data_IF_102625447580
#
_entry.id   IF_102625447580
#
_cell.length_a   1.000
_cell.length_b   1.000
_cell.length_c   1.000
_cell.angle_alpha   90.00
_cell.angle_beta   90.00
_cell.angle_gamma   90.00
#
_symmetry.space_group_name_H-M   'P 1'
#
loop_
_entity.id
_entity.type
_entity.pdbx_description
1 polymer ?
#
# COMPACT_ATOMS: atom_id res chain seq x y z
N UNK A 1 10.83 6.52 11.06
CA UNK A 1 11.70 6.20 9.77
C UNK A 1 10.96 7.78 9.15
N UNK A 2 12.37 8.42 8.71
CA UNK A 2 11.65 9.36 7.69
C UNK A 2 11.43 9.18 6.59
N UNK A 3 9.90 9.75 5.82
CA UNK A 3 9.80 9.52 4.80
C UNK A 3 8.99 10.62 4.32
N UNK A 4 10.07 11.26 3.12
CA UNK A 4 9.91 12.60 2.41
C UNK A 4 9.38 13.04 3.19
N UNK A 5 10.51 13.91 4.44
CA UNK A 5 10.12 14.87 5.20
C UNK A 5 9.59 14.63 6.34
N UNK A 6 8.81 13.98 6.66
CA UNK A 6 7.77 13.23 7.79
C UNK A 6 8.18 12.05 8.14
N UNK A 7 8.36 12.30 10.18
CA UNK A 7 8.23 11.12 10.61
C UNK A 7 7.16 10.10 10.37
N UNK A 8 7.56 8.86 10.34
CA UNK A 8 6.30 7.84 10.57
C UNK A 8 6.90 6.75 11.16
N UNK A 9 6.21 5.99 11.92
CA UNK A 9 6.14 5.23 13.08
C UNK A 9 4.58 4.99 13.67
N UNK A 10 5.20 4.06 14.84
CA UNK A 10 4.03 3.86 16.03
C UNK A 10 3.59 5.08 17.08
N UNK A 11 4.61 5.55 17.26
CA UNK A 11 5.44 7.31 17.56
C UNK A 11 4.05 8.54 16.99
N UNK A 12 3.94 8.22 15.60
CA UNK A 12 3.56 9.36 14.71
C UNK A 12 1.84 8.73 14.60
N UNK A 13 1.57 10.38 14.05
CA UNK A 13 0.02 9.81 13.54
C UNK A 13 -0.02 8.78 12.59
N UNK A 14 -1.33 8.27 11.94
CA UNK A 14 -1.16 7.12 10.44
C UNK A 14 -1.17 7.90 9.52
N UNK A 15 -0.19 7.46 8.82
CA UNK A 15 -0.16 7.68 6.95
C UNK A 15 -0.93 6.76 6.22
N UNK A 16 -1.53 7.68 4.93
CA UNK A 16 -2.11 6.81 4.30
C UNK A 16 -1.18 6.93 2.90
N UNK A 17 -1.10 5.75 2.00
CA UNK A 17 -1.15 5.59 0.72
C UNK A 17 -2.44 5.43 0.24
N UNK A 18 -3.18 5.84 -0.43
CA UNK A 18 -4.74 5.68 -1.30
C UNK A 18 -4.55 6.25 -2.94
N UNK A 19 -5.48 5.75 -3.52
CA UNK A 19 -5.89 6.35 -5.23
C UNK A 19 -6.16 5.15 -5.83
N UNK A 20 -6.49 5.56 -7.00
CA UNK A 20 -6.92 4.11 -7.87
C UNK A 20 -6.44 3.07 -8.08
N UNK A 21 -6.90 2.09 -8.54
CA UNK A 21 -6.03 0.43 -8.32
C UNK A 21 -4.68 0.73 -9.88
N UNK A 22 -5.31 1.35 -10.65
CA UNK A 22 -4.52 1.45 -11.73
C UNK A 22 -4.79 2.98 -12.31
N UNK A 23 -3.76 3.60 -13.25
CA UNK A 23 -4.02 4.27 -14.18
C UNK A 23 -5.31 4.25 -15.32
N UNK A 24 -6.22 4.98 -15.19
CA UNK A 24 -7.07 4.78 -15.98
C UNK A 24 -7.17 5.91 -17.02
N UNK A 25 -7.37 6.98 -16.72
CA UNK A 25 -6.94 8.05 -17.32
C UNK A 25 -5.96 9.34 -16.87
N UNK A 26 -5.92 10.06 -17.37
CA UNK A 26 -5.54 11.36 -16.52
C UNK A 26 -6.27 12.38 -15.84
N UNK A 27 -7.49 12.27 -16.18
CA UNK A 27 -8.95 13.12 -15.73
C UNK A 27 -9.07 12.15 -14.26
N UNK A 28 -9.31 11.22 -14.11
CA UNK A 28 -9.56 10.34 -13.08
C UNK A 28 -8.32 10.35 -11.77
N UNK A 29 -7.16 10.34 -13.07
CA UNK A 29 -6.13 10.39 -11.59
C UNK A 29 -6.02 11.92 -10.84
N UNK A 30 -6.17 12.85 -11.71
CA UNK A 30 -6.26 13.84 -11.42
C UNK A 30 -7.68 14.36 -9.93
N UNK A 31 -8.73 14.19 -10.76
CA UNK A 31 -9.86 14.33 -9.64
C UNK A 31 -9.62 13.37 -8.38
N UNK A 32 -9.25 12.50 -8.37
CA UNK A 32 -9.18 11.35 -7.03
C UNK A 32 -8.07 12.04 -6.51
N UNK A 33 -6.64 12.15 -6.99
CA UNK A 33 -5.45 12.90 -6.34
C UNK A 33 -6.14 14.48 -5.51
N UNK A 34 -6.96 14.87 -6.08
CA UNK A 34 -7.17 16.30 -5.62
C UNK A 34 -8.17 15.99 -4.46
N UNK A 35 -9.43 14.96 -4.17
CA UNK A 35 -10.44 14.89 -3.41
C UNK A 35 -9.64 13.93 -2.34
N UNK A 36 -8.88 13.29 -2.42
CA UNK A 36 -7.90 12.73 -1.42
C UNK A 36 -6.88 13.70 -0.74
N UNK A 37 -6.30 14.37 -1.72
CA UNK A 37 -5.18 15.56 -0.69
C UNK A 37 -6.55 16.55 -0.15
N UNK A 38 -7.76 16.68 -0.49
CA UNK A 38 -8.56 17.80 0.18
C UNK A 38 -9.01 17.12 1.57
N UNK A 39 -9.50 15.88 1.53
CA UNK A 39 -9.67 14.66 2.77
C UNK A 39 -8.48 15.04 3.33
N UNK A 40 -7.31 14.01 3.12
CA UNK A 40 -6.36 14.13 3.56
C UNK A 40 -5.77 15.34 4.43
N UNK A 41 -5.81 16.53 3.81
CA UNK A 41 -5.32 17.98 4.24
C UNK A 41 -6.57 18.14 5.65
N UNK A 42 -8.17 18.18 5.30
CA UNK A 42 -8.58 18.47 6.60
C UNK A 42 -8.82 17.53 7.44
N UNK A 43 -8.27 15.77 7.66
CA UNK A 43 -8.28 15.07 8.60
C UNK A 43 -6.33 15.21 8.82
N UNK A 44 -5.32 16.22 9.02
CA UNK A 44 -4.43 16.13 8.91
C UNK A 44 -3.37 14.68 8.70
N UNK A 45 -3.79 13.96 8.03
CA UNK A 45 -3.39 12.87 7.59
C UNK A 45 -1.90 12.93 6.43
N UNK A 46 -0.98 12.50 6.79
CA UNK A 46 0.37 12.22 5.48
C UNK A 46 -0.18 11.26 4.73
N UNK A 47 -0.30 12.00 3.35
CA UNK A 47 -0.85 11.29 1.97
C UNK A 47 0.28 10.49 1.22
N UNK A 48 0.22 9.89 0.63
CA UNK A 48 0.93 9.50 -0.43
C UNK A 48 -0.19 9.40 -1.89
N UNK A 49 -0.52 9.72 -2.82
CA UNK A 49 -0.93 9.18 -3.90
C UNK A 49 -0.86 7.48 -4.37
N UNK A 50 -0.96 6.77 -4.70
CA UNK A 50 -0.79 5.69 -5.35
C UNK A 50 -1.77 5.08 -6.73
N UNK A 51 -1.17 5.23 -7.68
CA UNK A 51 -1.74 4.21 -8.79
C UNK A 51 -0.48 3.42 -9.31
N UNK A 52 -0.96 2.69 -10.47
CA UNK A 52 -0.27 1.77 -11.25
C UNK A 52 0.10 1.95 -12.29
N UNK A 53 1.29 2.02 -13.32
CA UNK A 53 0.81 2.47 -14.20
C UNK A 53 1.13 1.00 -15.50
N UNK A 54 0.90 0.09 -14.85
CA UNK A 54 1.38 -1.56 -15.10
C UNK A 54 0.85 -2.39 -14.64
N UNK A 55 -0.29 -3.52 -14.42
CA UNK A 55 -0.29 -4.47 -14.13
C UNK A 55 -0.07 -6.05 -14.63
N UNK A 56 1.19 -6.02 -14.05
CA UNK A 56 2.25 -6.80 -14.94
C UNK A 56 1.35 -8.52 -14.64
N UNK A 57 0.58 -8.67 -14.00
CA UNK A 57 -0.12 -10.09 -12.48
C UNK A 57 -1.15 -10.28 -13.50
N UNK A 58 -2.18 -10.03 -14.03
CA UNK A 58 -3.26 -9.96 -14.28
C UNK A 58 -3.70 -11.49 -14.87
N UNK A 59 -4.95 -12.29 -14.21
CA UNK A 59 -4.91 -13.92 -14.52
C UNK A 59 -5.41 -14.02 -15.97
N UNK A 60 -5.73 -13.04 -16.93
CA UNK A 60 -5.87 -13.01 -18.20
C UNK A 60 -5.15 -11.88 -19.29
N UNK A 61 -4.58 -12.48 -19.89
CA UNK A 61 -4.27 -11.32 -20.96
C UNK A 61 -4.84 -10.48 -21.91
N UNK A 62 -6.38 -10.89 -21.45
CA UNK A 62 -7.57 -9.77 -22.34
C UNK A 62 -7.82 -8.53 -21.35
N UNK A 63 -7.17 -9.04 -20.12
CA UNK A 63 -7.28 -7.84 -19.40
C UNK A 63 -6.58 -6.52 -19.02
N UNK A 64 -7.32 -5.58 -18.84
CA UNK A 64 -6.52 -4.18 -19.15
C UNK A 64 -5.38 -3.81 -17.94
N UNK A 65 -4.50 -3.12 -18.50
CA UNK A 65 -2.79 -3.46 -17.98
C UNK A 65 -2.84 -1.67 -17.46
N UNK A 66 -3.35 -0.97 -17.58
CA UNK A 66 -2.81 0.26 -17.53
C UNK A 66 -2.44 1.01 -19.10
N UNK A 67 -2.06 1.98 -19.08
CA UNK A 67 -1.83 2.95 -20.37
C UNK A 67 0.14 2.52 -20.18
N UNK A 68 0.62 1.99 -19.65
CA UNK A 68 2.21 2.03 -19.51
C UNK A 68 3.24 3.05 -19.22
N UNK A 69 4.28 2.65 -19.13
CA UNK A 69 5.21 3.21 -18.48
C UNK A 69 5.45 4.67 -18.85
N UNK A 70 5.80 5.20 -20.20
CA UNK A 70 5.64 6.31 -20.45
C UNK A 70 4.56 7.47 -20.22
N UNK A 71 3.34 7.04 -20.35
CA UNK A 71 2.21 7.78 -20.26
C UNK A 71 1.68 7.70 -19.08
N UNK A 72 1.85 6.84 -18.13
CA UNK A 72 1.38 6.20 -16.55
C UNK A 72 2.62 7.50 -15.75
N UNK A 73 4.19 7.47 -16.04
CA UNK A 73 5.13 8.47 -15.47
C UNK A 73 4.50 9.94 -15.81
N UNK A 74 4.10 10.18 -17.35
CA UNK A 74 3.22 11.29 -17.10
C UNK A 74 2.84 12.05 -16.41
N UNK A 75 1.24 10.89 -16.15
CA UNK A 75 0.40 11.34 -15.47
C UNK A 75 1.06 11.50 -14.03
N UNK A 76 1.60 10.51 -13.62
CA UNK A 76 1.92 10.58 -11.96
C UNK A 76 2.44 11.78 -11.87
N UNK A 77 3.58 12.40 -12.80
CA UNK A 77 4.26 13.47 -12.81
C UNK A 77 3.42 14.58 -12.76
N UNK A 78 2.39 14.97 -13.67
CA UNK A 78 1.01 15.93 -13.81
C UNK A 78 0.70 15.68 -12.01
N UNK A 79 0.11 14.96 -11.83
CA UNK A 79 -0.48 15.09 -10.12
C UNK A 79 0.84 15.63 -9.15
N UNK A 80 1.97 14.57 -9.30
CA UNK A 80 2.77 15.22 -8.48
C UNK A 80 2.96 16.95 -8.12
N UNK A 81 2.87 17.39 -9.31
CA UNK A 81 2.86 18.88 -10.14
C UNK A 81 2.06 19.63 -9.52
N UNK A 82 0.76 19.29 -10.29
CA UNK A 82 -0.49 19.81 -9.49
C UNK A 82 -0.66 19.74 -8.40
N UNK A 83 -0.51 19.01 -7.53
CA UNK A 83 -1.04 18.90 -6.34
C UNK A 83 0.12 18.96 -5.13
N UNK A 84 1.34 18.98 -5.46
CA UNK A 84 2.39 18.79 -4.28
C UNK A 84 2.52 17.40 -3.63
N UNK A 85 2.19 16.81 -3.88
CA UNK A 85 1.80 14.90 -3.27
C UNK A 85 2.85 14.29 -3.76
N UNK A 86 3.64 13.22 -2.75
CA UNK A 86 4.58 11.86 -2.80
C UNK A 86 3.48 11.38 -3.70
N UNK A 87 4.55 10.26 -4.71
CA UNK A 87 3.39 9.30 -5.88
C UNK A 87 4.10 8.27 -5.38
N UNK A 88 3.34 7.26 -5.46
CA UNK A 88 3.89 6.00 -5.31
C UNK A 88 3.21 5.43 -6.52
N UNK A 89 4.05 4.28 -7.14
CA UNK A 89 3.68 3.37 -7.97
C UNK A 89 4.40 1.42 -7.86
N UNK A 90 4.29 1.09 -8.07
CA UNK A 90 4.64 -0.35 -8.36
C UNK A 90 5.60 -1.19 -9.31
N UNK A 91 6.62 -1.73 -8.80
CA UNK A 91 7.50 -1.85 -10.07
C UNK A 91 7.52 -3.25 -10.57
N UNK A 92 7.80 -3.45 -11.44
CA UNK A 92 8.03 -5.33 -11.91
C UNK A 92 10.03 -5.10 -12.47
N UNK A 93 10.11 -6.50 -12.70
CA UNK A 93 11.29 -7.26 -13.04
C UNK A 93 11.55 -6.91 -14.30
N UNK A 94 11.21 -6.09 -15.50
CA UNK A 94 11.63 -5.34 -16.67
C UNK A 94 11.22 -4.30 -16.50
N UNK A 95 10.85 -3.34 -14.98
CA UNK A 95 10.49 -2.02 -15.15
C UNK A 95 11.77 -1.33 -15.25
N UNK A 96 12.07 -0.48 -15.70
CA UNK A 96 13.18 0.73 -15.69
C UNK A 96 13.38 1.83 -14.52
N UNK A 97 13.72 0.78 -13.73
CA UNK A 97 14.13 1.70 -12.24
C UNK A 97 14.30 3.20 -12.60
N UNK A 98 15.35 3.48 -12.97
CA UNK A 98 15.87 4.59 -13.17
C UNK A 98 14.99 5.82 -13.63
N UNK A 99 13.98 5.60 -14.67
CA UNK A 99 13.25 6.33 -15.18
C UNK A 99 12.22 6.18 -14.08
N UNK A 100 11.76 5.42 -13.76
CA UNK A 100 10.51 5.28 -12.93
C UNK A 100 10.64 6.05 -11.74
N UNK A 101 12.18 5.94 -10.45
CA UNK A 101 12.52 6.78 -9.53
C UNK A 101 13.14 7.91 -9.97
N UNK A 102 13.08 8.51 -11.08
CA UNK A 102 13.20 10.22 -11.68
C UNK A 102 12.14 10.99 -11.41
N UNK A 103 10.49 9.81 -11.59
CA UNK A 103 9.28 10.73 -11.22
C UNK A 103 8.69 10.28 -9.67
N UNK A 104 8.85 9.22 -9.04
CA UNK A 104 8.12 8.43 -8.37
C UNK A 104 8.61 8.60 -6.98
N UNK A 105 8.04 8.96 -5.66
CA UNK A 105 8.64 9.64 -4.25
C UNK A 105 9.11 7.71 -3.68
N UNK A 106 8.31 6.95 -4.11
CA UNK A 106 7.97 5.84 -3.13
C UNK A 106 8.21 4.99 -4.11
N UNK A 107 9.02 3.71 -4.11
CA UNK A 107 8.55 2.30 -5.08
C UNK A 107 7.80 1.58 -4.66
N UNK A 108 6.91 0.76 -4.69
CA UNK A 108 6.72 -0.67 -4.25
C UNK A 108 6.76 -1.71 -4.83
N UNK A 109 7.15 -2.63 -4.36
CA UNK A 109 7.74 -3.90 -4.55
C UNK A 109 5.93 -4.69 -5.05
N UNK A 110 5.98 -5.77 -5.52
CA UNK A 110 4.66 -6.41 -5.42
C UNK A 110 4.80 -7.63 -4.85
N UNK A 111 3.67 -8.40 -4.02
CA UNK A 111 3.79 -9.69 -3.32
C UNK A 111 4.15 -10.43 -3.87
N UNK A 112 4.37 -10.45 -5.03
CA UNK A 112 4.84 -11.97 -5.60
C UNK A 112 6.35 -12.61 -6.26
N UNK A 113 6.56 -10.71 -5.67
CA UNK A 113 8.33 -10.44 -6.27
C UNK A 113 9.02 -10.39 -4.86
N UNK A 114 8.40 -10.06 -3.77
CA UNK A 114 8.67 -10.19 -2.50
C UNK A 114 10.35 -11.00 -2.10
N UNK A 115 9.84 -12.20 -2.66
CA UNK A 115 11.37 -13.04 -1.89
C UNK A 115 12.58 -12.52 -3.60
N UNK A 116 12.31 -12.47 -4.69
CA UNK A 116 13.39 -12.31 -5.61
C UNK A 116 14.65 -11.55 -4.84
N UNK A 117 15.75 -12.08 -4.57
CA UNK A 117 16.89 -10.95 -4.27
C UNK A 117 17.28 -9.77 -4.99
N UNK A 118 17.42 -10.44 -6.03
CA UNK A 118 18.02 -9.52 -7.05
C UNK A 118 17.04 -8.07 -7.35
N UNK A 119 15.97 -8.74 -7.35
CA UNK A 119 14.92 -7.39 -7.94
C UNK A 119 14.82 -6.67 -6.45
N UNK A 120 14.91 -7.34 -5.18
CA UNK A 120 15.04 -6.29 -4.02
C UNK A 120 16.05 -5.65 -3.75
N UNK A 121 17.26 -5.96 -4.15
CA UNK A 121 18.67 -4.66 -4.05
C UNK A 121 18.13 -4.11 -4.85
N UNK A 122 17.82 -4.52 -6.54
CA UNK A 122 17.73 -3.44 -7.15
C UNK A 122 16.96 -2.33 -7.11
N UNK A 123 15.36 -2.77 -6.57
CA UNK A 123 15.07 -1.63 -6.25
C UNK A 123 15.30 -0.42 -5.06
N UNK A 124 15.53 -1.43 -3.95
CA UNK A 124 16.31 -1.00 -2.72
C UNK A 124 17.36 -0.04 -3.03
N UNK A 125 18.50 -0.06 -3.68
CA UNK A 125 19.14 0.90 -4.58
C UNK A 125 18.83 2.04 -5.42
N UNK A 126 17.42 2.18 -5.92
CA UNK A 126 17.11 3.21 -6.19
C UNK A 126 17.71 4.42 -5.25
N UNK A 127 17.49 4.25 -4.05
CA UNK A 127 17.82 5.09 -2.75
C UNK A 127 16.56 5.84 -2.16
N UNK A 128 15.35 5.40 -3.09
CA UNK A 128 13.73 5.80 -2.69
C UNK A 128 13.14 5.37 -1.02
N UNK A 129 12.48 5.73 -0.78
CA UNK A 129 11.64 4.91 0.68
C UNK A 129 10.86 3.52 -0.96
N UNK A 130 10.65 2.45 -0.41
CA UNK A 130 10.64 1.03 -0.54
C UNK A 130 9.17 0.54 0.22
N UNK A 131 8.04 0.48 -0.23
CA UNK A 131 6.80 -0.32 0.10
C UNK A 131 7.00 -1.78 -0.51
N UNK A 132 7.51 -2.73 1.01
CA UNK A 132 7.35 -4.36 0.15
C UNK A 132 6.17 -4.64 0.81
N UNK A 133 5.46 -5.23 -0.16
CA UNK A 133 4.09 -6.00 0.29
C UNK A 133 4.39 -7.62 0.35
N UNK A 134 4.31 -8.34 1.38
CA UNK A 134 4.17 -9.07 1.76
C UNK A 134 3.69 -10.30 1.32
N UNK A 135 4.59 -11.50 0.55
CA UNK A 135 3.42 -12.59 -0.12
C UNK A 135 2.56 -13.31 0.61
N UNK A 136 1.46 -13.67 0.09
CA UNK A 136 0.11 -14.37 0.66
C UNK A 136 0.53 -15.46 1.06
N UNK A 137 1.47 -16.21 0.95
CA UNK A 137 2.76 -17.11 0.93
C UNK A 137 3.32 -17.37 2.15
N UNK A 138 3.52 -15.99 2.74
CA UNK A 138 5.03 -15.72 4.08
C UNK A 138 4.27 -15.40 4.87
N UNK A 139 4.73 -15.85 6.27
CA UNK A 139 5.06 -15.70 7.58
C UNK A 139 4.88 -14.39 7.69
N UNK A 140 4.26 -13.35 8.82
CA UNK A 140 4.82 -12.19 9.12
C UNK A 140 6.31 -11.99 9.15
N UNK A 141 6.78 -12.88 10.26
CA UNK A 141 8.49 -12.89 10.68
C UNK A 141 9.50 -13.00 9.33
N UNK A 142 9.03 -13.50 8.73
CA UNK A 142 9.70 -14.40 7.12
C UNK A 142 9.84 -12.74 6.62
N UNK A 143 9.44 -11.81 6.65
CA UNK A 143 9.39 -10.23 6.00
C UNK A 143 10.71 -9.75 6.80
N UNK A 144 11.38 -10.23 7.75
CA UNK A 144 12.79 -10.24 8.23
C UNK A 144 14.03 -9.55 7.09
N UNK A 145 13.90 -11.01 6.48
CA UNK A 145 14.90 -11.44 5.79
C UNK A 145 14.76 -10.24 4.00
N UNK A 146 14.05 -9.85 4.23
CA UNK A 146 13.18 -9.50 2.96
C UNK A 146 13.83 -7.62 3.19
N UNK A 147 13.62 -7.53 4.45
CA UNK A 147 13.78 -6.15 5.11
C UNK A 147 15.50 -6.11 5.11
N UNK A 148 16.02 -7.14 5.83
CA UNK A 148 17.64 -6.95 5.71
C UNK A 148 18.05 -7.00 3.95
N UNK A 149 17.80 -7.82 3.35
CA UNK A 149 18.21 -7.50 1.72
C UNK A 149 18.21 -6.46 0.99
N UNK A 150 16.82 -5.44 1.45
CA UNK A 150 17.00 -4.08 0.64
C UNK A 150 17.69 -3.03 1.76
N UNK A 151 18.61 -3.22 3.01
CA UNK A 151 18.74 -2.29 3.68
C UNK A 151 20.27 -2.90 3.65
N UNK A 152 20.61 -4.07 3.09
CA UNK A 152 22.38 -4.10 2.62
C UNK A 152 22.46 -3.68 1.74
N UNK A 153 21.85 -3.07 0.74
CA UNK A 153 22.33 -1.94 -0.02
C UNK A 153 22.63 -0.39 0.36
N UNK A 154 22.41 -0.23 1.25
CA UNK A 154 22.52 1.03 2.59
C UNK A 154 20.92 1.93 1.89
N UNK A 155 19.69 1.18 1.33
CA UNK A 155 18.83 2.02 2.14
C UNK A 155 17.84 1.84 3.01
N UNK A 156 17.84 2.50 4.01
CA UNK A 156 17.15 2.04 5.72
C UNK A 156 15.72 2.70 5.61
N UNK A 157 15.14 3.37 4.43
CA UNK A 157 13.95 3.45 4.53
C UNK A 157 12.41 2.64 3.80
N UNK A 158 12.76 1.59 4.70
CA UNK A 158 12.06 0.45 4.10
C UNK A 158 10.57 0.31 4.77
N UNK A 159 10.09 0.00 4.56
CA UNK A 159 8.29 -0.58 5.21
C UNK A 159 7.79 -1.53 4.69
N UNK A 160 6.76 -2.94 5.08
CA UNK A 160 6.55 -3.63 4.86
C UNK A 160 5.28 -3.45 5.01
N UNK A 161 4.23 -3.90 4.36
CA UNK A 161 2.91 -3.99 3.77
C UNK A 161 2.45 -5.59 3.82
N UNK A 162 1.23 -5.84 5.05
CA UNK A 162 0.41 -6.80 5.25
C UNK A 162 -0.93 -6.33 4.11
N UNK A 163 -1.39 -7.75 3.46
CA UNK A 163 -2.34 -7.53 2.18
C UNK A 163 -2.89 -9.09 2.33
N UNK A 164 -3.03 -9.90 3.54
CA UNK A 164 -3.43 -10.90 3.72
C UNK A 164 -2.45 -11.85 3.70
N UNK A 165 -3.14 -13.22 3.93
CA UNK A 165 -2.38 -14.63 4.05
C UNK A 165 -3.49 -15.55 3.33
N UNK A 166 -2.91 -16.14 2.59
CA UNK A 166 -3.61 -17.40 2.00
C UNK A 166 -4.51 -18.62 2.89
N UNK A 167 -5.51 -18.87 2.70
CA UNK A 167 -6.28 -19.09 3.57
C UNK A 167 -7.18 -20.26 3.18
N UNK A 168 -6.95 -21.57 2.69
CA UNK A 168 -7.48 -22.42 1.37
C UNK A 168 -7.28 -22.09 0.11
N UNK A 169 -8.56 -22.15 -0.86
CA UNK A 169 -7.84 -21.62 -2.04
C UNK A 169 -9.01 -20.57 -1.87
N UNK A 170 -8.70 -19.59 -3.13
CA UNK A 170 -9.28 -18.11 -3.54
C UNK A 170 -9.38 -17.49 -2.56
N UNK A 171 -9.08 -17.45 -0.98
CA UNK A 171 -9.36 -17.01 -0.27
C UNK A 171 -8.16 -16.62 0.40
N UNK A 172 -8.08 -15.24 1.67
CA UNK A 172 -7.45 -14.56 2.40
C UNK A 172 -7.50 -14.55 3.38
N UNK A 173 -7.18 -14.23 4.48
CA UNK A 173 -6.90 -14.05 6.02
C UNK A 173 -5.99 -13.13 6.24
N UNK A 174 -6.53 -12.11 7.00
CA UNK A 174 -5.44 -11.00 7.94
C UNK A 174 -5.25 -11.39 9.75
N UNK A 175 -3.86 -12.12 9.70
CA UNK A 175 -4.04 -12.27 11.12
C UNK A 175 -3.56 -10.78 11.77
N UNK A 176 -4.29 -10.26 12.88
CA UNK A 176 -3.81 -9.29 13.29
C UNK A 176 -2.54 -9.03 13.87
N UNK A 177 -2.38 -10.77 14.73
CA UNK A 177 -0.74 -10.68 15.72
C UNK A 177 -0.01 -10.97 14.41
N UNK A 178 -0.15 -10.94 13.51
CA UNK A 178 1.04 -10.71 12.22
C UNK A 178 1.81 -9.32 12.02
N UNK A 179 0.37 -8.36 12.12
CA UNK A 179 1.05 -7.07 12.56
C UNK A 179 2.00 -6.58 13.45
N UNK A 180 1.70 -7.16 14.76
CA UNK A 180 2.25 -6.58 16.31
C UNK A 180 3.62 -7.66 15.78
N UNK A 181 3.45 -8.85 15.32
CA UNK A 181 4.87 -9.73 14.89
C UNK A 181 6.01 -8.83 14.30
N UNK A 182 5.41 -8.51 13.27
CA UNK A 182 6.30 -7.73 12.45
C UNK A 182 6.84 -6.16 12.72
N UNK A 183 6.38 -5.66 13.68
CA UNK A 183 6.69 -4.40 14.45
C UNK A 183 8.67 -4.45 14.75
N UNK A 184 8.87 -5.72 15.53
CA UNK A 184 9.86 -6.32 15.58
C UNK A 184 10.87 -6.04 14.70
N UNK A 185 10.49 -6.41 13.15
CA UNK A 185 11.72 -5.77 12.15
C UNK A 185 12.13 -4.26 12.08
N UNK A 186 11.33 -3.33 12.82
CA UNK A 186 12.16 -2.47 12.92
C UNK A 186 12.39 -1.35 12.13
N UNK A 187 10.91 -1.93 11.05
CA UNK A 187 10.47 -1.63 9.37
C UNK A 187 9.05 -0.70 10.06
N UNK A 188 8.28 0.26 9.18
CA UNK A 188 6.73 0.60 9.85
C UNK A 188 5.96 0.21 8.96
N UNK A 189 5.23 -0.75 9.65
CA UNK A 189 3.70 -1.69 9.44
C UNK A 189 2.65 -1.03 8.78
N UNK A 190 2.93 -1.33 7.07
CA UNK A 190 1.74 -0.59 6.23
C UNK A 190 0.30 -1.75 6.36
N UNK A 191 -0.91 -1.64 6.33
CA UNK A 191 -1.65 -2.49 6.25
C UNK A 191 -2.60 -1.87 4.95
N UNK A 192 -2.52 -3.09 3.82
CA UNK A 192 -3.47 -3.15 2.79
C UNK A 192 -4.60 -3.66 2.92
N UNK A 193 -5.82 -2.46 3.36
CA UNK A 193 -7.36 -2.97 3.49
C UNK A 193 -7.83 -3.33 2.32
N UNK A 194 -7.42 -3.27 1.13
CA UNK A 194 -8.04 -3.35 -0.24
C UNK A 194 -7.49 -4.49 -0.56
N UNK A 195 -6.62 -4.72 -0.67
CA UNK A 195 -6.23 -6.45 -1.02
C UNK A 195 -5.99 -7.34 -0.01
N UNK A 196 -6.05 -6.99 1.39
CA UNK A 196 -6.83 -8.00 2.16
C UNK A 196 -7.86 -9.36 2.02
N UNK A 197 -8.99 -7.60 1.08
CA UNK A 197 -10.17 -8.47 0.86
C UNK A 197 -10.58 -9.24 -0.34
N UNK A 198 -9.16 -9.13 -1.14
CA UNK A 198 -9.42 -10.48 -2.64
C UNK A 198 -9.60 -11.36 -1.99
N UNK A 199 -10.53 -12.08 -2.95
CA UNK A 199 -10.78 -13.41 -3.19
C UNK A 199 -9.60 -14.01 -4.58
N UNK A 200 -8.58 -14.55 -4.51
CA UNK A 200 -7.35 -14.48 -5.71
C UNK A 200 -8.19 -15.37 -7.16
N UNK A 201 -8.39 -15.28 -8.36
CA UNK A 201 -8.89 -16.13 -8.95
C UNK A 201 -10.74 -16.38 -8.55
N UNK A 202 -11.11 -15.42 -7.83
CA UNK A 202 -12.73 -16.39 -7.32
C UNK A 202 -13.51 -15.71 -8.75
N UNK A 203 -13.26 -15.11 -9.78
CA UNK A 203 -13.97 -14.90 -10.64
C UNK A 203 -14.00 -15.67 -11.66
N UNK A 204 -12.48 -16.80 -11.90
CA UNK A 204 -12.10 -17.65 -13.02
C UNK A 204 -11.29 -16.58 -13.72
N UNK A 205 -11.51 -15.36 -14.56
CA UNK A 205 -10.82 -14.67 -15.02
C UNK A 205 -9.81 -13.54 -14.57
N UNK A 206 -10.75 -13.26 -13.39
CA UNK A 206 -10.01 -12.18 -12.49
C UNK A 206 -10.14 -12.30 -11.30
N UNK A 207 -9.97 -11.69 -9.64
CA UNK A 207 -10.24 -11.99 -8.76
C UNK A 207 -11.26 -11.33 -8.55
N UNK A 208 -12.05 -11.71 -7.76
CA UNK A 208 -13.22 -11.58 -7.03
C UNK A 208 -12.72 -10.54 -5.48
N UNK A 209 -13.70 -9.87 -4.85
CA UNK A 209 -13.28 -9.50 -3.91
C UNK A 209 -14.30 -8.99 -2.88
N UNK A 210 -14.18 -8.03 -1.48
CA UNK A 210 -15.75 -8.19 -0.62
C UNK A 210 -15.05 -6.83 -0.08
N UNK A 211 -15.75 -5.83 -0.91
CA UNK A 211 -15.41 -4.71 -0.36
C UNK A 211 -15.53 -4.45 1.16
N UNK A 212 -16.78 -4.85 1.39
CA UNK A 212 -17.78 -4.22 2.81
C UNK A 212 -17.00 -5.12 3.82
N UNK A 213 -16.24 -5.59 3.38
CA UNK A 213 -15.14 -5.89 4.63
C UNK A 213 -13.93 -5.07 5.27
N UNK A 214 -13.67 -4.11 3.99
CA UNK A 214 -12.39 -3.36 3.73
C UNK A 214 -13.06 -1.99 5.11
N UNK A 215 -14.06 -1.72 5.61
CA UNK A 215 -13.70 -0.80 6.41
C UNK A 215 -13.52 -1.84 8.16
N UNK A 216 -14.10 -2.81 8.39
CA UNK A 216 -14.06 -3.77 9.74
C UNK A 216 -12.47 -3.92 9.53
N UNK A 217 -11.34 -4.51 8.53
CA UNK A 217 -10.37 -4.74 8.81
C UNK A 217 -9.61 -3.47 8.73
N UNK A 218 -9.75 -2.90 8.39
CA UNK A 218 -8.80 -1.46 8.58
C UNK A 218 -9.33 -0.93 9.89
N UNK A 219 -9.84 -0.77 10.53
CA UNK A 219 -10.29 -0.44 11.76
C UNK A 219 -9.67 -1.57 13.04
N UNK A 220 -9.31 -2.66 12.26
CA UNK A 220 -8.77 -4.14 13.54
C UNK A 220 -7.30 -3.71 12.64
N UNK A 221 -6.86 -3.08 12.02
CA UNK A 221 -5.29 -3.16 11.63
C UNK A 221 -4.98 -1.70 12.15
N UNK A 222 -5.58 -1.11 12.51
CA UNK A 222 -5.36 0.53 12.90
C UNK A 222 -5.28 0.22 14.46
N UNK A 223 -6.46 0.02 15.05
CA UNK A 223 -6.36 -0.65 16.63
C UNK A 223 -5.20 -1.42 16.56
N UNK A 224 -5.17 -2.37 16.11
CA UNK A 224 -4.03 -3.50 16.39
C UNK A 224 -2.52 -2.42 16.19
N UNK A 225 -2.23 -1.53 15.79
CA UNK A 225 -1.06 -0.76 15.84
C UNK A 225 -0.26 -1.01 14.37
N UNK A 226 -0.66 -0.13 13.48
CA UNK A 226 0.14 0.25 12.07
C UNK A 226 0.36 1.59 12.35
N UNK A 227 1.61 1.82 10.95
CA UNK A 227 2.17 3.11 11.45
C UNK A 227 1.79 3.85 9.98
N UNK A 228 1.24 3.08 8.85
CA UNK A 228 0.31 3.67 7.91
C UNK A 228 -0.91 2.26 7.39
N UNK A 229 -1.98 3.11 6.18
CA UNK A 229 -2.85 2.43 5.49
C UNK A 229 -2.30 2.57 4.53
N UNK A 230 -2.99 1.51 3.36
CA UNK A 230 -2.83 1.48 2.28
C UNK A 230 -4.30 1.06 1.82
N UNK A 231 -4.73 1.50 1.15
CA UNK A 231 -6.37 1.75 0.38
C UNK A 231 -6.29 1.93 -1.11
N UNK A 232 -7.29 1.70 -1.67
CA UNK A 232 -7.66 1.64 -3.00
C UNK A 232 -8.75 2.30 -3.35
N UNK A 233 -9.25 3.05 -3.85
CA UNK A 233 -10.38 3.82 -4.05
C UNK A 233 -10.59 4.32 -5.12
N UNK A 234 -12.10 4.45 -5.97
CA UNK A 234 -12.55 4.68 -7.04
C UNK A 234 -14.13 5.93 -6.81
N UNK A 235 -14.06 6.44 -7.77
CA UNK A 235 -15.42 6.63 -7.76
C UNK A 235 -16.97 6.01 -7.83
N UNK A 236 -16.37 5.26 -8.98
CA UNK A 236 -17.42 4.10 -8.86
C UNK A 236 -16.82 3.18 -9.22
N UNK A 237 -16.72 2.36 -8.14
CA UNK A 237 -16.01 0.91 -7.84
C UNK A 237 -16.34 -0.23 -8.99
N UNK A 238 -17.76 -0.46 -9.51
CA UNK A 238 -17.87 -1.35 -9.62
C UNK A 238 -18.02 -1.13 -11.71
N UNK A 239 -17.34 0.00 -11.68
CA UNK A 239 -17.07 0.69 -13.17
C UNK A 239 -15.48 0.29 -13.38
N UNK A 240 -14.39 0.28 -12.56
CA UNK A 240 -12.93 -0.14 -12.30
C UNK A 240 -12.47 -1.03 -13.27
N UNK A 241 -10.99 -0.68 -13.79
CA UNK A 241 -10.27 -1.55 -14.58
C UNK A 241 -9.54 -2.26 -14.35
N UNK A 242 -9.41 -2.31 -12.87
CA UNK A 242 -8.82 -3.55 -12.36
C UNK A 242 -9.12 -3.55 -10.15
N UNK A 243 -8.97 -4.60 -10.39
CA UNK A 243 -10.13 -4.63 -8.47
C UNK A 243 -11.05 -4.05 -7.96
N UNK A 244 -12.21 -3.79 -9.06
CA UNK A 244 -13.01 -3.13 -8.52
C UNK A 244 -13.54 -3.68 -7.09
N UNK A 245 -14.57 -4.77 -7.10
CA UNK A 245 -14.90 -5.69 -6.12
C UNK A 245 -13.95 -5.37 -4.96
N UNK A 246 -12.47 -4.61 -4.43
CA UNK A 246 -12.43 -4.55 -3.66
C UNK A 246 -11.96 -2.38 -3.40
N UNK A 247 -11.97 -2.15 -4.07
CA UNK A 247 -12.05 -0.66 -4.07
C UNK A 247 -12.92 -0.43 -3.04
N UNK A 248 -12.53 1.16 -2.25
CA UNK A 248 -13.42 1.70 -1.51
C UNK A 248 -14.17 2.50 -2.07
N UNK A 249 -15.79 3.14 -2.43
CA UNK A 249 -16.30 4.27 -2.76
C UNK A 249 -15.45 5.45 -2.58
N UNK A 250 -15.18 6.30 -3.44
CA UNK A 250 -14.30 7.60 -3.10
C UNK A 250 -15.12 8.45 -2.16
N UNK A 251 -16.80 8.84 -2.35
CA UNK A 251 -17.44 10.08 -1.58
C UNK A 251 -17.55 8.81 0.20
N UNK A 252 -17.39 7.76 0.20
CA UNK A 252 -17.48 6.95 1.63
C UNK A 252 -16.27 7.47 1.99
N UNK A 253 -15.11 7.42 1.84
CA UNK A 253 -13.69 7.40 2.07
C UNK A 253 -13.46 8.35 3.46
N UNK A 254 -14.16 9.30 3.17
CA UNK A 254 -13.77 10.28 4.40
C UNK A 254 -14.49 10.08 5.61
N UNK A 255 -15.51 9.26 5.95
CA UNK A 255 -16.06 9.22 7.11
C UNK A 255 -15.72 7.93 7.56
N UNK A 256 -15.00 7.02 6.75
CA UNK A 256 -13.87 5.49 7.17
C UNK A 256 -12.84 6.44 7.95
N UNK A 257 -12.25 7.25 7.14
CA UNK A 257 -11.00 7.92 7.49
C UNK A 257 -10.86 8.73 8.87
N UNK A 258 -12.30 9.46 9.24
CA UNK A 258 -12.86 10.34 10.28
C UNK A 258 -12.39 8.92 11.27
N UNK A 259 -12.95 8.28 11.27
CA UNK A 259 -13.01 6.88 12.75
C UNK A 259 -11.35 6.20 12.75
N UNK A 260 -10.72 6.28 11.77
CA UNK A 260 -9.63 5.41 12.09
C UNK A 260 -8.39 6.51 12.25
N UNK A 261 -8.15 7.52 12.19
CA UNK A 261 -7.58 9.08 12.86
C UNK A 261 -8.01 8.81 14.22
N UNK A 262 -9.09 8.72 14.84
CA UNK A 262 -9.96 8.35 15.78
C UNK A 262 -8.95 7.61 16.64
N UNK A 263 -9.42 6.22 16.50
CA UNK A 263 -8.71 4.72 16.61
C UNK A 263 -7.42 4.82 16.65
N UNK A 264 -6.64 5.56 15.60
CA UNK A 264 -5.34 5.53 15.65
C UNK A 264 -4.52 6.34 16.89
N UNK A 265 -5.06 7.47 17.12
CA UNK A 265 -4.65 8.46 18.18
C UNK A 265 -4.71 8.12 19.17
N UNK A 266 -6.19 7.17 19.79
CA UNK A 266 -6.60 6.53 20.91
C UNK A 266 -5.49 5.31 21.35
N UNK A 267 -4.99 4.38 20.44
CA UNK A 267 -4.61 3.40 20.76
C UNK A 267 -3.06 4.10 20.96
N UNK A 268 -2.46 4.54 19.71
CA UNK A 268 -0.81 5.34 19.90
C UNK A 268 -0.72 6.02 21.08
N UNK A 269 -1.65 6.89 21.51
CA UNK A 269 -1.57 7.42 23.07
C UNK A 269 -1.23 6.89 24.56
N UNK A 270 -2.04 5.37 24.43
CA UNK A 270 -2.19 4.25 25.48
C UNK A 270 -0.77 3.23 25.11
N UNK A 271 -0.10 3.32 24.04
CA UNK A 271 1.11 2.84 23.73
C UNK A 271 0.10 0.74 23.64
N UNK A 272 1.26 0.00 23.26
CA UNK A 272 0.76 -1.46 23.02
C UNK A 272 1.86 -2.22 24.06
N UNK A 273 0.77 -3.17 25.26
CA UNK A 273 1.13 -4.04 26.26
C UNK A 273 1.84 -4.56 25.73
N UNK A 274 1.44 -5.48 24.57
CA UNK A 274 2.47 -6.20 23.84
C UNK A 274 3.66 -6.02 23.63
N UNK A 275 4.14 -4.91 23.16
CA UNK A 275 5.24 -4.67 22.65
C UNK A 275 6.33 -5.06 23.79
N UNK A 276 6.57 -4.94 24.87
CA UNK A 276 7.45 -5.64 26.13
C UNK A 276 7.88 -6.93 26.15
N UNK A 277 6.33 -7.89 25.63
CA UNK A 277 6.67 -9.69 25.55
C UNK A 277 6.89 -9.22 24.23
N UNK A 278 7.28 -8.38 23.25
CA UNK A 278 7.78 -8.87 21.78
C UNK A 278 9.03 -8.43 21.85
N UNK A 279 9.90 -7.96 22.59
CA UNK A 279 11.26 -7.32 23.01
C UNK A 279 11.27 -6.18 22.36
N UNK A 280 10.04 -5.39 22.58
CA UNK A 280 9.83 -4.22 21.39
C UNK A 280 10.40 -3.29 22.66
N UNK A 281 10.97 -1.91 22.61
CA UNK A 281 11.08 -0.98 23.94
C UNK A 281 10.62 0.45 23.07
#
# INVERSE_FOLDING_TARGET
MDLLGYKVGLDQPLFLIAGPCVIESEDLAQQTAGQLKEMTGTLGIPFIYKSSFDKANRSSLSSYRGPGLEQGLKILESVKKEFDLPVLTDVHEDTPLDEVASVVDVLQTPAFLCRQTNFIQKVASCGRPVNIKKGQFMAPWDMGNVVEKARATGNDKIMVCERGASFGYNNLISDMRGLASMRTIGAPVVFDATHSVQQPGGLGNASGGQREFVPVLARAAVAAGISGLFMETHPNPDKALSDGPNAWPLDELADLLLTLVTLDRTVKASGFAENSRLGLT
#
